data_IF_729651192757
#
_entry.id   IF_729651192757
#
_cell.length_a   1.000
_cell.length_b   1.000
_cell.length_c   1.000
_cell.angle_alpha   90.00
_cell.angle_beta   90.00
_cell.angle_gamma   90.00
#
_symmetry.space_group_name_H-M   'P 1'
#
loop_
_entity.id
_entity.type
_entity.pdbx_description
1 polymer ?
#
# COMPACT_ATOMS: atom_id res chain seq x y z
N UNK A 1 -28.86 0.83 -39.15
CA UNK A 1 -27.24 1.32 -39.14
C UNK A 1 -27.11 0.80 -37.82
N UNK A 2 -26.12 -0.37 -38.10
CA UNK A 2 -25.27 -0.76 -36.69
C UNK A 2 -23.81 0.69 -36.44
N UNK A 3 -24.59 1.30 -35.81
CA UNK A 3 -23.52 2.61 -35.47
C UNK A 3 -22.59 1.39 -34.23
N UNK A 4 -21.31 0.70 -34.43
CA UNK A 4 -20.09 -0.16 -33.66
C UNK A 4 -20.01 1.76 -33.01
N UNK A 5 -20.28 1.29 -31.66
CA UNK A 5 -19.33 2.50 -30.06
C UNK A 5 -17.79 1.84 -30.39
N UNK A 6 -17.03 2.97 -30.32
CA UNK A 6 -15.44 2.79 -30.18
C UNK A 6 -14.94 1.70 -29.55
N UNK A 7 -16.06 0.96 -28.34
CA UNK A 7 -15.34 0.01 -27.31
C UNK A 7 -16.07 -1.82 -27.90
N UNK A 8 -17.02 -1.29 -29.26
CA UNK A 8 -17.39 -2.47 -29.81
C UNK A 8 -16.02 -2.85 -30.87
N UNK A 9 -15.64 -1.26 -31.47
CA UNK A 9 -14.57 -1.51 -32.37
C UNK A 9 -13.03 -1.66 -31.80
N UNK A 10 -12.66 -1.81 -30.89
CA UNK A 10 -11.42 -1.93 -29.69
C UNK A 10 -12.00 -3.73 -29.37
N UNK A 11 -13.02 -4.05 -29.01
CA UNK A 11 -13.22 -5.40 -28.92
C UNK A 11 -13.19 -6.57 -30.19
N UNK A 12 -13.64 -5.88 -31.59
CA UNK A 12 -13.96 -6.03 -32.62
C UNK A 12 -12.02 -6.45 -33.33
N UNK A 13 -11.33 -5.56 -33.08
CA UNK A 13 -9.84 -5.41 -33.40
C UNK A 13 -9.41 -6.46 -32.36
N UNK A 14 -9.35 -6.53 -31.25
CA UNK A 14 -8.24 -7.74 -30.56
C UNK A 14 -8.66 -8.63 -30.08
N UNK A 15 -10.02 -9.18 -31.55
CA UNK A 15 -10.33 -10.41 -31.58
C UNK A 15 -9.91 -10.64 -33.44
N UNK A 16 -9.46 -10.21 -34.26
CA UNK A 16 -8.70 -10.29 -35.29
C UNK A 16 -7.22 -10.86 -35.07
N UNK A 17 -7.32 -12.09 -36.14
CA UNK A 17 -5.80 -11.98 -36.02
C UNK A 17 -5.30 -11.30 -37.67
N UNK A 18 -5.75 -10.62 -38.26
CA UNK A 18 -5.02 -9.85 -39.57
C UNK A 18 -3.56 -8.85 -38.65
N UNK A 19 -2.81 -8.93 -39.93
CA UNK A 19 -1.84 -8.54 -39.58
C UNK A 19 -2.09 -6.89 -38.75
N UNK A 20 -2.31 -6.27 -39.59
CA UNK A 20 -3.04 -4.90 -39.39
C UNK A 20 -3.61 -4.42 -37.65
N UNK A 21 -4.57 -5.76 -37.18
CA UNK A 21 -5.10 -5.86 -36.79
C UNK A 21 -4.36 -5.99 -35.21
N UNK A 22 -3.07 -7.15 -35.26
CA UNK A 22 -1.91 -7.51 -34.22
C UNK A 22 -0.67 -6.14 -34.31
N UNK A 23 -0.80 -5.16 -35.46
CA UNK A 23 -0.33 -4.19 -34.96
C UNK A 23 -0.71 -3.32 -34.17
N UNK A 24 -1.75 -3.07 -34.47
CA UNK A 24 -2.79 -2.49 -33.81
C UNK A 24 -3.06 -2.26 -32.07
N UNK A 25 -2.90 -3.79 -32.31
CA UNK A 25 -3.07 -4.50 -30.46
C UNK A 25 -1.44 -4.42 -29.68
N UNK A 26 -0.29 -4.24 -30.69
CA UNK A 26 0.87 -4.07 -29.89
C UNK A 26 0.93 -2.33 -30.09
N UNK A 27 0.38 -1.99 -30.46
CA UNK A 27 0.92 -0.39 -30.35
C UNK A 27 -0.50 0.39 -29.59
N UNK A 28 -1.57 -0.11 -29.13
CA UNK A 28 -2.46 0.10 -28.22
C UNK A 28 -1.64 -0.48 -27.01
N UNK A 29 -0.91 -1.69 -26.69
CA UNK A 29 -0.57 -2.00 -25.26
C UNK A 29 1.03 -1.63 -25.26
N UNK A 30 1.97 -1.05 -26.34
CA UNK A 30 2.69 -0.14 -26.32
C UNK A 30 2.17 2.14 -25.54
N UNK A 31 1.51 1.95 -25.26
CA UNK A 31 0.20 3.10 -25.10
C UNK A 31 -0.05 3.09 -23.65
N UNK A 32 -0.37 1.98 -23.73
CA UNK A 32 -0.77 1.54 -22.24
C UNK A 32 0.49 1.57 -21.26
N UNK A 33 1.31 0.64 -21.89
CA UNK A 33 2.56 0.96 -20.82
C UNK A 33 3.33 2.08 -20.45
N UNK A 34 2.94 2.74 -21.73
CA UNK A 34 3.97 4.11 -21.94
C UNK A 34 3.01 5.08 -20.61
N UNK A 35 1.95 4.95 -20.89
CA UNK A 35 0.71 5.69 -19.58
C UNK A 35 0.89 5.17 -17.76
N UNK A 36 1.40 3.45 -18.04
CA UNK A 36 1.54 3.05 -17.15
C UNK A 36 3.00 3.72 -16.02
N UNK A 37 3.59 4.37 -17.02
CA UNK A 37 5.05 4.73 -16.61
C UNK A 37 5.14 5.91 -16.25
N UNK A 38 4.79 6.61 -16.82
CA UNK A 38 4.10 8.30 -16.94
C UNK A 38 3.30 8.83 -15.88
N UNK A 39 2.72 7.60 -15.45
CA UNK A 39 1.81 8.00 -14.32
C UNK A 39 2.20 7.59 -13.13
N UNK A 40 3.55 6.66 -13.30
CA UNK A 40 3.90 6.26 -12.28
C UNK A 40 2.91 4.99 -11.61
N UNK A 41 2.22 4.44 -12.22
CA UNK A 41 1.11 3.32 -12.12
C UNK A 41 2.37 1.36 -12.01
N UNK A 42 3.25 1.82 -12.80
CA UNK A 42 4.22 0.07 -12.51
C UNK A 42 4.98 0.29 -11.51
N UNK A 43 5.69 1.67 -11.34
CA UNK A 43 6.13 1.58 -10.14
C UNK A 43 5.60 2.10 -8.83
N UNK A 44 4.37 2.19 -8.74
CA UNK A 44 3.05 1.88 -7.61
C UNK A 44 2.95 0.52 -7.66
N UNK A 45 2.91 -0.08 -8.96
CA UNK A 45 2.76 -1.56 -8.87
C UNK A 45 3.56 -3.04 -7.87
N UNK A 46 4.81 -2.77 -8.51
CA UNK A 46 6.30 -2.88 -7.45
C UNK A 46 5.95 -2.64 -6.22
N UNK A 47 5.78 -1.23 -5.55
CA UNK A 47 6.15 -0.78 -4.25
C UNK A 47 5.02 -1.13 -4.10
N UNK A 48 3.68 -1.36 -4.19
CA UNK A 48 2.50 -2.25 -4.02
C UNK A 48 2.79 -4.10 -3.31
N UNK A 49 3.96 -4.21 -4.15
CA UNK A 49 4.05 -5.91 -4.14
C UNK A 49 5.18 -5.87 -2.68
N UNK A 50 6.28 -4.91 -3.14
CA UNK A 50 7.11 -4.99 -1.79
C UNK A 50 6.86 -4.51 -0.53
N UNK A 51 5.43 -3.55 -0.39
CA UNK A 51 5.18 -2.84 0.96
C UNK A 51 4.41 -4.45 1.44
N UNK A 52 4.00 -5.13 0.45
CA UNK A 52 3.11 -6.54 1.02
C UNK A 52 4.35 -7.29 2.41
N UNK A 53 5.63 -7.47 1.61
CA UNK A 53 6.75 -7.92 2.16
C UNK A 53 7.44 -7.10 3.10
N UNK A 54 7.55 -6.09 2.98
CA UNK A 54 7.37 -4.90 4.20
C UNK A 54 7.03 -4.83 5.53
N UNK A 55 5.74 -5.20 5.41
CA UNK A 55 4.43 -5.17 6.08
C UNK A 55 4.57 -6.48 6.70
N UNK A 56 4.83 -7.82 6.20
CA UNK A 56 5.14 -9.51 6.51
C UNK A 56 6.09 -9.58 7.27
N UNK A 57 7.57 -9.22 7.25
CA UNK A 57 8.42 -8.39 7.74
C UNK A 57 8.28 -8.03 9.45
N UNK A 58 7.56 -6.43 9.51
CA UNK A 58 7.30 -5.92 10.56
C UNK A 58 6.35 -6.89 11.21
N UNK A 59 5.39 -7.48 11.03
CA UNK A 59 4.70 -8.45 11.74
C UNK A 59 5.73 -9.55 12.15
N UNK A 60 6.11 -9.81 11.04
CA UNK A 60 7.04 -11.51 12.22
C UNK A 60 7.98 -10.96 12.92
N UNK A 61 8.08 -9.24 12.48
CA UNK A 61 9.39 -8.99 14.03
C UNK A 61 8.78 -8.84 15.26
N UNK A 62 7.46 -8.56 14.94
CA UNK A 62 6.51 -7.60 16.03
C UNK A 62 5.96 -9.41 16.73
N UNK A 63 5.58 -10.61 15.88
CA UNK A 63 5.98 -12.09 16.54
C UNK A 63 6.68 -12.15 17.45
N UNK A 64 8.52 -11.86 17.03
CA UNK A 64 9.14 -12.30 17.70
C UNK A 64 9.66 -11.52 19.00
N UNK A 65 8.97 -10.40 18.54
CA UNK A 65 9.37 -9.70 20.13
C UNK A 65 8.53 -9.73 21.42
N UNK A 66 7.19 -10.39 21.25
CA UNK A 66 6.68 -10.80 22.36
C UNK A 66 6.28 -11.89 22.73
N UNK A 67 5.77 -11.99 24.10
CA UNK A 67 5.79 -13.70 24.79
C UNK A 67 5.25 -14.17 24.79
N UNK A 68 3.57 -13.35 24.36
CA UNK A 68 2.42 -14.39 23.70
C UNK A 68 1.86 -13.04 22.90
N UNK A 69 2.12 -13.50 21.43
CA UNK A 69 1.69 -13.34 20.35
C UNK A 69 0.26 -13.24 19.82
N UNK A 70 -0.39 -12.32 20.14
CA UNK A 70 -2.18 -12.61 20.33
C UNK A 70 -2.69 -11.95 19.09
N UNK A 71 -3.60 -11.82 18.62
CA UNK A 71 -4.51 -11.54 17.21
C UNK A 71 -4.44 -9.53 17.19
N UNK A 72 -4.50 -9.24 18.60
CA UNK A 72 -4.97 -7.96 19.10
C UNK A 72 -3.74 -7.12 19.01
N UNK A 73 -2.84 -7.64 19.35
CA UNK A 73 -0.94 -6.91 19.11
C UNK A 73 -1.24 -6.58 17.64
N UNK A 74 -1.10 -7.38 16.48
CA UNK A 74 -1.09 -7.28 15.53
C UNK A 74 -2.07 -5.93 14.81
N UNK A 75 -3.62 -6.31 15.54
CA UNK A 75 -4.33 -5.14 14.99
C UNK A 75 -4.09 -4.00 15.60
N UNK A 76 -3.38 -3.91 16.95
CA UNK A 76 -2.99 -2.88 17.42
C UNK A 76 -2.68 -1.92 17.01
N UNK A 77 -1.26 -2.59 16.49
CA UNK A 77 0.54 -2.12 15.58
C UNK A 77 -0.19 -1.28 14.31
N UNK A 78 -1.24 -1.88 13.22
CA UNK A 78 -1.75 -1.65 12.34
C UNK A 78 -2.75 -0.33 12.51
N UNK A 79 -3.43 -0.42 13.68
CA UNK A 79 -4.44 0.34 14.16
C UNK A 79 -3.36 1.97 13.95
N UNK A 80 -2.67 2.10 14.78
CA UNK A 80 -1.28 3.20 15.05
C UNK A 80 -1.12 3.56 13.72
N UNK A 81 -0.34 2.53 13.25
CA UNK A 81 -0.03 3.36 12.01
C UNK A 81 -0.82 4.01 11.09
N UNK A 82 -1.96 3.25 11.12
CA UNK A 82 -3.00 3.83 9.93
C UNK A 82 -3.15 5.08 10.39
N UNK A 83 -3.87 5.42 11.77
CA UNK A 83 -4.13 6.32 12.37
C UNK A 83 -2.96 7.35 12.21
N UNK A 84 -1.97 7.48 12.77
CA UNK A 84 -0.47 8.03 12.55
C UNK A 84 -0.57 8.60 10.95
N UNK A 85 -0.77 7.42 10.25
CA UNK A 85 -0.63 8.24 8.62
C UNK A 85 -1.46 9.28 8.06
N UNK A 86 -3.08 8.67 8.08
CA UNK A 86 -3.94 9.29 8.13
C UNK A 86 -4.00 11.16 8.86
N UNK A 87 -3.73 11.15 10.43
CA UNK A 87 -3.42 12.52 10.97
C UNK A 87 -2.22 12.96 10.05
N UNK A 88 -1.51 12.19 9.77
CA UNK A 88 -0.14 13.20 8.98
C UNK A 88 -0.37 13.73 8.02
N UNK A 89 -0.99 13.15 6.87
CA UNK A 89 -1.73 13.64 5.54
C UNK A 89 -3.37 14.03 6.41
N UNK A 90 -3.40 14.91 6.68
CA UNK A 90 -4.59 15.69 7.66
C UNK A 90 -6.07 15.18 6.86
N UNK A 91 -6.11 13.68 6.87
CA UNK A 91 -7.18 13.28 7.08
C UNK A 91 -7.93 13.25 8.51
N UNK A 92 -9.17 13.65 8.75
CA UNK A 92 -10.20 13.61 9.33
C UNK A 92 -10.44 12.92 10.16
N UNK A 93 -10.22 11.35 9.26
CA UNK A 93 -10.34 10.11 10.13
C UNK A 93 -9.34 9.14 9.40
N UNK A 94 -9.39 8.27 10.28
CA UNK A 94 -8.25 6.99 10.27
C UNK A 94 -8.87 6.32 8.84
N UNK A 95 -8.19 6.45 7.35
CA UNK A 95 -8.30 6.01 6.66
C UNK A 95 -7.55 3.93 6.04
N UNK A 96 -8.20 3.37 5.82
CA UNK A 96 -7.39 2.22 5.49
C UNK A 96 -6.15 1.91 4.78
N UNK A 97 -5.54 1.00 4.65
CA UNK A 97 -4.30 0.59 3.60
C UNK A 97 -4.65 1.07 2.50
N UNK A 98 -5.55 0.02 1.96
CA UNK A 98 -6.07 -0.04 0.35
C UNK A 98 -6.41 1.35 0.17
N UNK A 99 -6.82 2.47 0.57
CA UNK A 99 -7.43 3.78 0.45
C UNK A 99 -5.84 4.92 0.44
N UNK A 100 -5.14 4.22 0.94
CA UNK A 100 -3.96 5.37 0.91
C UNK A 100 -3.15 5.51 -0.38
N UNK A 101 -2.66 6.60 -0.79
CA UNK A 101 -1.55 6.78 -1.43
C UNK A 101 -0.35 6.60 -1.78
N UNK A 102 0.39 6.47 -2.38
CA UNK A 102 1.78 6.36 -2.62
C UNK A 102 2.48 6.34 -1.62
N UNK A 103 2.78 7.51 -1.44
CA UNK A 103 3.54 8.11 -0.38
C UNK A 103 2.97 7.99 0.83
N UNK A 104 1.96 8.10 1.04
CA UNK A 104 1.28 7.68 2.33
C UNK A 104 1.21 5.81 2.53
N UNK A 105 1.85 5.10 1.39
CA UNK A 105 2.14 4.33 2.08
C UNK A 105 3.09 3.81 2.49
N UNK A 106 4.44 5.07 1.88
CA UNK A 106 6.15 4.85 1.79
C UNK A 106 6.05 5.52 3.49
N UNK A 107 5.63 6.56 4.36
CA UNK A 107 5.14 7.02 5.62
C UNK A 107 4.75 5.74 6.31
N UNK A 108 4.14 5.11 5.86
CA UNK A 108 3.26 4.11 6.82
C UNK A 108 4.78 2.75 6.99
N UNK A 109 5.15 2.59 6.39
CA UNK A 109 6.36 1.75 6.46
C UNK A 109 7.17 1.92 7.50
N UNK A 110 7.73 3.11 7.56
CA UNK A 110 8.46 3.67 8.61
C UNK A 110 7.48 3.41 10.12
N UNK A 111 6.52 3.96 9.76
CA UNK A 111 6.00 4.37 11.15
C UNK A 111 5.49 3.37 11.55
N UNK A 112 5.23 1.76 10.61
CA UNK A 112 4.87 0.57 11.61
C UNK A 112 6.37 -0.14 12.01
N UNK A 113 6.69 0.18 11.34
CA UNK A 113 8.42 -0.35 11.86
C UNK A 113 8.60 0.25 13.13
N UNK A 114 8.71 1.67 13.59
CA UNK A 114 8.73 2.31 14.51
C UNK A 114 7.63 1.98 15.84
N UNK A 115 6.44 1.55 15.26
CA UNK A 115 5.32 1.41 16.13
C UNK A 115 5.47 -0.42 16.86
N UNK A 116 6.11 -0.97 16.06
CA UNK A 116 6.38 -2.70 15.81
C UNK A 116 7.60 -2.40 17.10
N UNK A 117 8.65 -1.95 17.23
CA UNK A 117 9.66 -1.91 17.60
C UNK A 117 9.33 -0.81 19.04
N UNK A 118 8.88 -0.63 19.37
CA UNK A 118 8.30 0.12 20.52
C UNK A 118 7.44 -0.75 20.87
N UNK A 119 6.68 -1.58 20.71
CA UNK A 119 5.44 -2.44 21.25
C UNK A 119 6.49 -3.58 21.69
N UNK A 120 7.97 -3.84 20.35
CA UNK A 120 8.34 -4.93 21.16
C UNK A 120 9.66 -4.26 22.52
N UNK A 121 9.69 -3.08 22.40
CA UNK A 121 10.48 -2.96 23.20
C UNK A 121 9.66 -2.83 24.66
N UNK A 122 8.67 -1.84 24.65
CA UNK A 122 7.85 -2.18 26.24
C UNK A 122 7.43 -3.27 26.44
N UNK A 123 6.86 -4.25 26.09
CA UNK A 123 7.06 -5.37 26.40
C UNK A 123 7.78 -6.57 27.02
N UNK A 124 9.01 -6.23 26.62
CA UNK A 124 10.44 -7.15 26.53
C UNK A 124 11.29 -5.98 28.23
N UNK A 125 11.00 -4.52 27.69
CA UNK A 125 11.57 -4.27 29.50
C UNK A 125 10.44 -3.66 30.15
N UNK A 126 9.01 -4.21 30.25
CA UNK A 126 7.91 -3.84 31.15
C UNK A 126 8.03 -2.35 31.08
N UNK A 127 8.13 -1.42 30.47
CA UNK A 127 7.93 0.19 30.19
C UNK A 127 6.19 0.43 30.29
N UNK A 128 6.15 1.19 30.88
CA UNK A 128 5.05 1.53 31.15
C UNK A 128 4.52 3.11 30.14
N UNK A 129 4.73 2.83 29.15
CA UNK A 129 4.53 4.42 28.40
C UNK A 129 3.47 4.11 27.15
N UNK A 130 2.40 4.96 27.00
CA UNK A 130 1.50 4.90 26.01
C UNK A 130 2.04 5.04 24.36
N UNK A 131 2.44 3.87 24.00
CA UNK A 131 3.14 3.28 22.33
C UNK A 131 2.16 4.56 21.55
N UNK A 132 0.62 4.77 21.48
CA UNK A 132 -0.05 5.52 20.73
C UNK A 132 0.61 6.69 20.52
N UNK A 133 0.66 7.32 22.16
CA UNK A 133 0.73 9.07 22.05
C UNK A 133 2.57 8.85 21.99
N UNK A 134 2.97 8.18 21.91
CA UNK A 134 4.74 8.06 21.65
C UNK A 134 4.34 8.25 20.20
N UNK A 135 4.27 7.19 19.58
CA UNK A 135 4.29 7.44 18.04
C UNK A 135 3.33 8.42 17.54
N UNK A 136 2.48 9.02 17.48
CA UNK A 136 1.67 10.15 17.47
C UNK A 136 2.73 11.20 17.64
N UNK A 137 3.13 11.49 18.79
CA UNK A 137 4.34 12.87 18.81
C UNK A 137 5.43 12.45 18.03
N UNK A 138 6.08 11.67 17.64
CA UNK A 138 7.59 11.38 16.68
C UNK A 138 6.97 11.66 15.23
N UNK A 139 5.51 11.42 14.75
CA UNK A 139 5.28 11.74 13.38
C UNK A 139 4.55 12.80 13.18
N UNK A 140 4.04 13.50 14.28
CA UNK A 140 2.82 14.59 13.98
C UNK A 140 3.53 15.65 13.99
N UNK A 141 4.70 15.90 15.09
CA UNK A 141 5.02 16.96 15.06
C UNK A 141 6.60 17.14 15.03
#
# INVERSE_FOLDING_TARGET
>A
MNVLSEKAIYRLVFKSKRPEAEAFQDWVFDIIKTLRQSTGLEGFQVFRMLDKDHQKEAMQKLRKSLKDPVRVDFIKANTIANKAVSSKYGHPKMIKKDQMTPDMLVSRQEILEDTVDLIGTTERFGLEIGVSETIYKKHLH
#
